data_IF_664658398432
#
_entry.id   IF_664658398432
#
_cell.length_a   1.000
_cell.length_b   1.000
_cell.length_c   1.000
_cell.angle_alpha   90.00
_cell.angle_beta   90.00
_cell.angle_gamma   90.00
#
_symmetry.space_group_name_H-M   'P 1'
#
loop_
_entity.id
_entity.type
_entity.pdbx_description
1 polymer ?
#
# COMPACT_ATOMS: atom_id res chain seq x y z
N UNK A 1 -12.64 -2.32 43.28
CA UNK A 1 -13.15 -1.57 42.09
C UNK A 1 -11.65 -1.53 41.23
N UNK A 2 -11.85 -2.43 39.92
CA UNK A 2 -10.71 -2.52 39.17
C UNK A 2 -10.92 -1.59 38.17
N UNK A 3 -10.27 -0.09 38.17
CA UNK A 3 -10.13 0.66 36.67
C UNK A 3 -9.61 -0.61 35.67
N UNK A 4 -10.95 -0.94 35.04
CA UNK A 4 -10.07 -1.71 33.31
C UNK A 4 -9.39 -0.49 32.68
N UNK A 5 -8.37 -0.71 32.68
CA UNK A 5 -7.64 0.31 31.45
C UNK A 5 -7.94 -0.16 30.53
N UNK A 6 -8.85 1.61 29.74
CA UNK A 6 -9.23 1.16 28.44
C UNK A 6 -8.16 1.09 27.75
N UNK A 7 -8.24 -0.55 26.89
CA UNK A 7 -7.29 -0.13 25.98
C UNK A 7 -7.04 0.72 24.85
N UNK A 8 -6.18 1.13 24.84
CA UNK A 8 -5.59 2.27 23.73
C UNK A 8 -5.87 1.97 22.33
N UNK A 9 -6.74 2.28 21.83
CA UNK A 9 -7.33 3.06 20.46
C UNK A 9 -5.94 3.14 19.66
N UNK A 10 -5.79 2.57 18.20
CA UNK A 10 -4.38 2.94 17.91
C UNK A 10 -4.88 2.83 16.18
N UNK A 11 -3.68 3.58 14.89
CA UNK A 11 -4.39 3.65 13.73
C UNK A 11 -3.02 2.39 13.28
N UNK A 12 -3.03 1.65 12.29
CA UNK A 12 -2.22 1.17 11.63
C UNK A 12 -1.54 1.47 10.41
N UNK A 13 -0.19 1.95 10.29
CA UNK A 13 0.65 2.32 8.92
C UNK A 13 1.29 0.81 8.37
N UNK A 14 0.85 0.30 7.45
CA UNK A 14 0.74 -0.47 6.71
C UNK A 14 1.25 -0.16 5.40
N UNK A 15 2.69 -0.83 5.38
CA UNK A 15 3.60 -0.41 4.25
C UNK A 15 4.32 -1.75 3.25
N UNK A 16 3.83 -1.54 2.28
CA UNK A 16 4.74 -2.74 1.02
C UNK A 16 5.77 -2.78 1.23
N UNK A 17 6.65 -2.01 1.39
CA UNK A 17 7.60 -2.11 1.06
C UNK A 17 8.67 -1.82 2.70
N UNK A 18 9.92 -2.19 2.36
CA UNK A 18 10.86 -1.70 3.88
C UNK A 18 10.84 -0.13 4.46
N UNK A 19 11.06 -0.24 5.55
CA UNK A 19 11.52 1.20 6.26
C UNK A 19 12.17 1.70 5.94
N UNK A 20 13.12 1.70 4.87
CA UNK A 20 14.36 2.59 4.50
C UNK A 20 14.60 3.06 3.17
N UNK A 21 13.31 3.18 2.72
CA UNK A 21 12.53 3.74 1.44
C UNK A 21 12.70 5.37 1.91
N UNK A 22 13.12 6.41 1.25
CA UNK A 22 13.49 7.64 2.07
C UNK A 22 11.96 8.53 1.78
N UNK A 23 11.20 8.09 1.04
CA UNK A 23 9.80 8.71 0.66
C UNK A 23 8.99 8.23 2.05
N UNK A 24 9.05 6.82 2.16
CA UNK A 24 8.26 6.66 3.45
C UNK A 24 8.62 7.02 5.13
N UNK A 25 9.87 7.49 5.15
CA UNK A 25 10.37 8.07 6.43
C UNK A 25 10.16 9.39 5.85
N UNK A 26 9.84 10.34 4.91
CA UNK A 26 9.04 11.82 4.46
C UNK A 26 7.65 11.72 5.37
N UNK A 27 6.68 10.56 4.32
CA UNK A 27 5.15 10.37 4.74
C UNK A 27 4.62 10.20 6.05
N UNK A 28 6.17 8.98 6.70
CA UNK A 28 5.40 9.18 8.45
C UNK A 28 5.63 9.96 9.13
N UNK A 29 6.94 10.63 8.71
CA UNK A 29 7.56 12.05 9.76
C UNK A 29 6.24 12.90 9.57
N UNK A 30 5.88 13.15 8.45
CA UNK A 30 4.26 14.20 8.33
C UNK A 30 3.12 13.67 8.68
N UNK A 31 2.93 12.46 9.08
CA UNK A 31 1.82 12.08 9.55
C UNK A 31 1.64 12.37 11.10
N UNK A 32 3.26 11.58 11.95
CA UNK A 32 3.40 12.05 13.25
C UNK A 32 3.33 13.15 13.54
N UNK A 33 3.89 14.49 12.77
CA UNK A 33 3.84 15.52 13.34
C UNK A 33 2.57 16.47 13.01
N UNK A 34 1.28 15.89 12.22
CA UNK A 34 0.18 16.38 12.18
C UNK A 34 -0.64 15.25 12.80
N UNK A 35 -0.55 14.51 13.54
CA UNK A 35 -1.68 13.53 14.30
C UNK A 35 -1.21 14.12 15.96
N UNK A 36 -1.92 15.17 16.02
CA UNK A 36 -1.82 15.55 17.77
C UNK A 36 -1.80 14.41 18.50
N UNK A 37 -1.15 14.26 19.24
CA UNK A 37 -0.80 13.06 20.87
C UNK A 37 -2.05 13.94 22.12
N UNK A 38 -3.11 14.37 21.16
CA UNK A 38 -4.19 14.93 21.82
C UNK A 38 -5.33 13.53 21.77
N UNK A 39 -4.83 12.90 22.64
CA UNK A 39 -5.97 11.81 22.68
C UNK A 39 -5.04 10.04 23.39
N UNK A 40 -6.17 9.59 23.16
CA UNK A 40 -5.95 8.05 23.46
C UNK A 40 -5.87 7.33 22.35
N UNK A 41 -5.04 7.98 21.09
CA UNK A 41 -4.79 7.07 19.93
C UNK A 41 -3.86 6.78 19.57
N UNK A 42 -2.87 5.92 19.44
CA UNK A 42 -1.37 5.42 18.80
C UNK A 42 -1.15 5.45 17.45
N UNK A 43 -0.40 5.56 17.27
CA UNK A 43 0.22 5.42 15.49
C UNK A 43 1.16 3.86 15.33
N UNK A 44 0.82 2.81 15.09
CA UNK A 44 1.71 1.71 15.09
C UNK A 44 2.01 1.36 13.35
N UNK A 45 2.76 1.26 13.67
CA UNK A 45 3.99 0.59 11.82
C UNK A 45 4.19 -0.58 11.51
N UNK A 46 3.87 -1.73 10.45
CA UNK A 46 4.10 -2.32 10.18
C UNK A 46 4.38 -2.47 8.63
N UNK A 47 5.40 -3.40 8.79
CA UNK A 47 6.25 -3.61 6.85
C UNK A 47 5.89 -4.91 6.73
N UNK A 48 5.24 -4.97 5.50
CA UNK A 48 4.89 -6.60 5.04
C UNK A 48 5.98 -6.63 4.05
N UNK A 49 7.29 -6.09 3.67
CA UNK A 49 7.88 -6.99 2.64
C UNK A 49 7.76 -7.22 1.15
N UNK A 50 6.11 -7.19 1.15
CA UNK A 50 5.73 -7.53 -0.05
C UNK A 50 6.82 -7.99 -1.60
N UNK A 51 8.04 -7.11 -1.70
CA UNK A 51 9.16 -7.30 -2.46
C UNK A 51 9.57 -8.44 -2.81
N UNK A 52 9.91 -9.22 -1.34
CA UNK A 52 10.54 -10.66 -1.09
C UNK A 52 9.67 -11.39 -0.96
N UNK A 53 8.37 -11.86 -0.99
CA UNK A 53 7.55 -12.80 -1.07
C UNK A 53 7.16 -13.47 -2.70
N UNK A 54 7.37 -14.69 -2.34
CA UNK A 54 7.34 -15.20 -3.71
C UNK A 54 6.45 -16.39 -4.16
N UNK A 55 5.65 -16.69 -2.74
CA UNK A 55 4.80 -17.80 -3.11
C UNK A 55 3.53 -17.25 -2.24
N UNK A 56 2.33 -18.14 -2.25
CA UNK A 56 0.94 -18.25 -1.55
C UNK A 56 1.52 -18.45 0.19
N UNK A 57 2.39 -19.36 0.49
CA UNK A 57 2.47 -19.77 1.68
C UNK A 57 3.16 -18.14 2.86
N UNK A 58 3.83 -17.99 1.95
CA UNK A 58 4.96 -16.50 2.66
C UNK A 58 3.95 -15.63 2.81
N UNK A 59 2.99 -15.54 2.04
CA UNK A 59 1.33 -14.21 1.76
C UNK A 59 0.88 -14.43 2.97
N UNK A 60 0.74 -16.11 3.39
CA UNK A 60 -0.19 -16.31 4.31
C UNK A 60 0.43 -16.35 5.94
N UNK A 61 2.01 -16.60 5.58
CA UNK A 61 2.42 -16.46 6.86
C UNK A 61 2.77 -14.83 6.98
N UNK A 62 2.61 -13.72 5.92
CA UNK A 62 3.16 -12.45 6.79
C UNK A 62 1.77 -11.69 6.75
N UNK A 63 0.57 -12.35 6.27
CA UNK A 63 -1.29 -12.19 6.92
C UNK A 63 -0.95 -12.48 8.40
N UNK A 64 -0.73 -13.88 8.58
CA UNK A 64 -0.70 -14.33 10.28
C UNK A 64 0.20 -13.93 11.46
N UNK A 65 1.36 -13.43 10.24
CA UNK A 65 2.82 -12.26 11.58
C UNK A 65 1.59 -11.16 12.03
N UNK A 66 1.23 -10.46 10.63
CA UNK A 66 0.05 -9.34 10.78
C UNK A 66 -0.88 -8.89 11.65
N UNK A 67 -1.42 -10.22 12.11
CA UNK A 67 -2.61 -10.50 13.07
C UNK A 67 -1.79 -10.77 14.22
N UNK A 68 -1.11 -11.85 14.04
CA UNK A 68 -0.46 -12.16 15.62
C UNK A 68 0.31 -11.01 16.45
N UNK A 69 0.69 -9.95 15.21
CA UNK A 69 1.24 -8.48 15.95
C UNK A 69 -0.11 -7.77 16.76
N UNK A 70 -1.09 -7.57 16.09
CA UNK A 70 -2.48 -6.72 16.21
C UNK A 70 -3.23 -7.32 16.22
N UNK A 71 -3.26 -8.23 17.52
CA UNK A 71 -4.65 -9.22 17.90
C UNK A 71 -5.83 -8.30 17.90
N UNK A 72 -5.66 -7.18 18.13
CA UNK A 72 -7.14 -6.64 18.56
C UNK A 72 -7.12 -5.52 16.99
N UNK A 73 -8.00 -5.51 16.32
CA UNK A 73 -8.28 -4.55 15.34
C UNK A 73 -7.74 -3.10 15.33
N UNK A 74 -7.43 -2.33 14.88
CA UNK A 74 -7.04 -1.27 14.38
C UNK A 74 -8.55 -0.30 14.48
N UNK A 75 -8.20 1.29 14.30
CA UNK A 75 -9.43 1.90 14.28
C UNK A 75 -9.48 2.34 12.71
N UNK A 76 -8.13 2.41 12.29
CA UNK A 76 -7.75 2.39 10.70
C UNK A 76 -6.87 2.42 10.02
N UNK A 77 -6.15 1.83 9.10
CA UNK A 77 -5.56 0.78 8.39
C UNK A 77 -4.87 1.99 7.09
N UNK A 78 -3.86 2.36 7.43
CA UNK A 78 -3.12 3.70 5.93
C UNK A 78 -2.45 2.66 5.37
N UNK A 79 -2.76 2.21 4.33
CA UNK A 79 -1.62 1.43 3.67
C UNK A 79 -1.66 1.75 2.50
N UNK A 80 0.25 1.86 2.48
CA UNK A 80 0.89 2.28 1.40
C UNK A 80 1.30 1.54 0.19
N UNK A 81 0.91 1.66 -0.73
CA UNK A 81 0.99 1.09 -2.22
C UNK A 81 0.49 -0.07 -2.25
N UNK A 82 -0.35 -0.49 -3.48
CA UNK A 82 -1.23 -1.28 -4.16
C UNK A 82 -0.77 -2.99 -3.86
N UNK A 83 0.42 -3.19 -3.56
CA UNK A 83 0.57 -4.80 -3.50
C UNK A 83 0.33 -5.10 -1.64
N UNK A 84 0.72 -4.10 -1.05
CA UNK A 84 0.33 -4.52 0.30
C UNK A 84 -0.99 -4.21 0.65
N UNK A 85 -1.88 -3.95 -0.12
CA UNK A 85 -3.10 -4.24 0.10
C UNK A 85 -4.11 -5.13 -0.58
N UNK A 86 -3.17 -5.66 -1.88
CA UNK A 86 -3.68 -6.86 -2.10
C UNK A 86 -3.40 -8.30 -1.31
N UNK A 87 -1.82 -8.27 -0.89
CA UNK A 87 -1.70 -8.97 0.28
C UNK A 87 -2.59 -8.78 1.72
N UNK A 88 -2.79 -7.48 2.03
CA UNK A 88 -3.62 -7.76 3.64
C UNK A 88 -5.17 -8.04 3.30
N UNK A 89 -5.40 -7.70 1.99
CA UNK A 89 -7.40 -7.62 2.11
C UNK A 89 -7.69 -8.69 2.41
N UNK A 90 -7.41 -10.12 2.32
CA UNK A 90 -8.37 -11.53 3.67
C UNK A 90 -8.59 -11.17 4.54
N UNK A 91 -7.27 -10.08 4.96
CA UNK A 91 -7.60 -9.76 6.47
C UNK A 91 -8.97 -8.77 7.15
N UNK A 92 -9.02 -8.09 5.66
CA UNK A 92 -10.51 -7.42 5.80
C UNK A 92 -11.67 -8.37 5.40
N UNK A 93 -11.73 -9.29 4.82
CA UNK A 93 -12.61 -10.53 4.72
C UNK A 93 -13.52 -11.01 6.07
N UNK A 94 -12.14 -11.31 7.01
CA UNK A 94 -12.12 -12.07 7.98
C UNK A 94 -11.79 -11.38 9.25
N UNK A 95 -10.82 -10.46 10.12
CA UNK A 95 -10.94 -10.65 11.85
C UNK A 95 -11.29 -9.18 11.67
N UNK A 96 -10.43 -8.64 10.50
CA UNK A 96 -10.88 -6.60 10.22
C UNK A 96 -11.76 -6.30 9.44
N UNK A 97 -12.57 -7.36 9.42
CA UNK A 97 -13.65 -6.73 8.51
C UNK A 97 -14.64 -5.37 8.93
N UNK A 98 -15.10 -4.57 8.09
CA UNK A 98 -15.66 -3.16 8.26
C UNK A 98 -14.45 -2.51 8.67
N UNK A 99 -13.14 -2.63 9.11
CA UNK A 99 -12.24 -1.43 9.26
C UNK A 99 -11.92 -0.36 8.16
N UNK A 100 -12.12 0.30 8.64
CA UNK A 100 -11.83 2.09 7.15
C UNK A 100 -10.22 1.89 7.15
N UNK A 101 -10.44 1.99 5.51
CA UNK A 101 -9.04 1.85 4.64
C UNK A 101 -8.92 2.91 4.26
N UNK A 102 -7.54 3.60 4.37
CA UNK A 102 -6.69 4.49 3.38
C UNK A 102 -5.83 3.93 2.40
N UNK A 103 -5.82 3.83 1.68
CA UNK A 103 -4.92 3.13 0.43
C UNK A 103 -4.19 4.81 -0.48
N UNK A 104 -3.32 4.42 -0.08
CA UNK A 104 -2.26 5.93 -0.73
C UNK A 104 -0.98 5.33 -1.41
N UNK A 105 -0.96 5.56 -2.94
CA UNK A 105 0.27 5.35 -3.99
C UNK A 105 -0.62 4.65 -4.85
N UNK A 106 -1.88 4.26 -4.82
CA UNK A 106 -2.50 3.32 -5.55
C UNK A 106 -2.58 4.03 -7.27
N UNK A 107 -1.69 3.24 -8.19
CA UNK A 107 -2.03 3.51 -9.37
C UNK A 107 -3.35 3.17 -10.45
N UNK A 108 -4.07 3.02 -9.76
CA UNK A 108 -5.72 2.81 -10.07
C UNK A 108 -5.88 1.37 -10.79
N UNK A 109 -4.82 0.46 -11.23
CA UNK A 109 -5.07 -1.09 -11.62
C UNK A 109 -3.89 -2.06 -10.21
N UNK A 110 -4.79 -3.00 -10.26
CA UNK A 110 -4.08 -3.68 -9.11
C UNK A 110 -4.11 -5.34 -10.10
N UNK A 111 -3.24 -6.28 -10.60
CA UNK A 111 -3.06 -7.80 -10.62
C UNK A 111 -3.90 -8.42 -10.11
N UNK A 112 -4.68 -9.25 -11.03
CA UNK A 112 -6.02 -9.63 -10.96
C UNK A 112 -6.35 -11.12 -10.34
N UNK A 113 -4.89 -11.43 -9.98
CA UNK A 113 -4.67 -12.61 -8.70
C UNK A 113 -3.51 -12.39 -8.27
N UNK A 114 -3.29 -13.09 -7.14
CA UNK A 114 -2.22 -13.39 -6.20
C UNK A 114 -0.93 -13.82 -6.85
N UNK A 115 -1.22 -14.86 -7.90
CA UNK A 115 -0.50 -15.57 -8.61
C UNK A 115 0.75 -14.51 -9.42
N UNK A 116 -0.29 -13.27 -10.38
CA UNK A 116 0.24 -12.36 -10.86
C UNK A 116 0.97 -11.31 -10.20
N UNK A 117 0.66 -10.96 -8.77
CA UNK A 117 1.45 -10.06 -7.80
C UNK A 117 2.71 -11.08 -7.80
N UNK A 118 2.62 -11.98 -7.45
CA UNK A 118 4.16 -12.82 -7.00
C UNK A 118 4.91 -13.17 -8.26
N UNK A 119 4.47 -13.29 -9.20
CA UNK A 119 5.16 -13.60 -10.61
C UNK A 119 5.70 -12.17 -11.08
N UNK A 120 5.08 -10.81 -10.51
CA UNK A 120 6.42 -9.53 -10.74
C UNK A 120 6.29 -9.00 -11.99
N UNK A 121 5.14 -9.59 -13.08
CA UNK A 121 5.12 -8.97 -14.29
C UNK A 121 4.39 -7.86 -14.22
N UNK A 122 5.15 -7.61 -15.57
CA UNK A 122 4.65 -6.08 -15.91
C UNK A 122 2.66 -6.18 -16.00
N UNK A 123 2.08 -4.95 -15.78
CA UNK A 123 0.62 -5.02 -15.80
C UNK A 123 0.10 -4.79 -16.95
N UNK A 124 -0.67 -5.79 -17.11
CA UNK A 124 -1.53 -5.28 -18.85
C UNK A 124 -3.19 -5.77 -18.66
N UNK A 125 -4.33 -5.13 -19.78
CA UNK A 125 -5.12 -5.37 -19.48
C UNK A 125 -6.22 -6.99 -19.11
N UNK A 126 -4.90 -7.75 -19.52
CA UNK A 126 -5.48 -8.67 -19.50
C UNK A 126 -5.09 -9.78 -18.31
N UNK A 127 -4.22 -8.83 -17.44
CA UNK A 127 -3.59 -9.83 -15.93
C UNK A 127 -4.01 -8.33 -15.04
N UNK A 128 -5.00 -7.48 -15.04
CA UNK A 128 -5.13 -6.61 -13.84
C UNK A 128 -6.33 -6.21 -14.18
N UNK A 129 -7.10 -5.87 -13.33
CA UNK A 129 -8.33 -5.65 -12.79
C UNK A 129 -8.39 -3.42 -12.23
N UNK A 130 -9.26 -2.87 -12.75
CA UNK A 130 -9.49 -1.42 -12.00
C UNK A 130 -9.58 -1.84 -10.33
N UNK A 131 -8.68 -0.83 -9.63
CA UNK A 131 -8.81 -1.05 -8.23
C UNK A 131 -10.20 -0.31 -7.80
N UNK A 132 -10.95 -0.14 -8.32
CA UNK A 132 -12.33 0.23 -8.23
C UNK A 132 -13.09 -1.16 -8.17
N UNK A 133 -13.12 -1.40 -9.04
CA UNK A 133 -13.55 -3.19 -8.74
C UNK A 133 -13.13 -3.76 -7.86
N UNK A 134 -11.75 -3.49 -7.61
CA UNK A 134 -11.46 -5.07 -6.79
C UNK A 134 -12.03 -4.48 -5.53
N UNK A 135 -12.15 -2.89 -5.15
CA UNK A 135 -12.63 -2.62 -3.87
C UNK A 135 -13.88 -2.52 -3.17
N UNK A 136 -14.61 -3.10 -4.60
CA UNK A 136 -16.49 -2.96 -4.63
C UNK A 136 -16.92 -3.76 -3.14
N UNK A 137 -16.19 -4.20 -2.60
CA UNK A 137 -17.19 -4.75 -0.99
C UNK A 137 -16.22 -4.51 0.28
N UNK A 138 -15.43 -3.45 0.01
CA UNK A 138 -14.74 -3.01 1.23
C UNK A 138 -14.47 -1.21 1.89
N UNK A 139 -14.36 -0.91 2.67
CA UNK A 139 -14.57 0.16 3.28
C UNK A 139 -13.29 1.08 3.18
N UNK A 140 -13.00 1.17 2.37
CA UNK A 140 -11.65 1.68 1.38
C UNK A 140 -12.31 3.07 0.48
N UNK A 141 -10.68 4.19 1.12
CA UNK A 141 -10.14 5.43 0.61
C UNK A 141 -9.06 5.20 -0.35
N UNK A 142 -9.25 6.00 -1.58
CA UNK A 142 -7.75 5.64 -2.53
C UNK A 142 -7.38 7.21 -2.51
N UNK A 143 -6.49 7.24 -2.41
CA UNK A 143 -5.17 8.13 -2.79
C UNK A 143 -4.95 7.48 -4.43
N UNK A 144 -5.19 8.03 -5.30
CA UNK A 144 -4.33 7.43 -6.40
C UNK A 144 -3.16 8.62 -6.91
N UNK A 145 -2.04 8.01 -7.39
CA UNK A 145 -0.40 8.90 -8.08
C UNK A 145 -0.55 8.09 -9.09
N UNK A 146 -1.14 9.01 -10.22
CA UNK A 146 -0.96 8.54 -11.47
C UNK A 146 0.52 9.13 -12.13
N UNK A 147 1.08 8.28 -12.76
CA UNK A 147 2.40 8.70 -13.54
C UNK A 147 2.18 9.29 -14.74
N UNK A 148 2.99 10.61 -14.64
CA UNK A 148 2.77 11.61 -15.63
C UNK A 148 3.60 11.55 -16.84
N UNK A 149 4.09 9.83 -17.25
CA UNK A 149 5.57 9.94 -18.20
C UNK A 149 4.81 10.40 -19.40
N UNK A 150 3.97 9.93 -20.05
CA UNK A 150 3.44 10.90 -21.39
C UNK A 150 3.29 12.44 -20.93
N UNK A 151 3.04 12.88 -20.45
CA UNK A 151 2.95 14.22 -19.90
C UNK A 151 4.40 14.78 -19.48
N UNK A 152 5.46 14.18 -18.66
CA UNK A 152 6.52 14.59 -18.75
C UNK A 152 7.79 14.22 -19.55
N UNK A 153 7.76 13.31 -20.93
CA UNK A 153 7.90 12.86 -22.14
C UNK A 153 7.67 14.32 -23.28
N UNK A 154 6.44 14.28 -22.82
CA UNK A 154 5.66 15.42 -24.02
C UNK A 154 6.60 17.21 -23.91
N UNK A 155 6.74 17.34 -22.59
CA UNK A 155 7.62 18.60 -21.64
C UNK A 155 8.61 19.09 -22.46
N UNK A 156 9.71 17.83 -21.76
CA UNK A 156 10.87 17.29 -22.47
C UNK A 156 10.94 17.57 -23.95
N UNK A 157 10.16 17.00 -24.95
CA UNK A 157 10.05 17.44 -26.32
C UNK A 157 9.95 18.84 -26.48
N UNK A 158 8.55 19.43 -25.53
CA UNK A 158 8.93 21.16 -25.44
C UNK A 158 9.96 22.08 -25.48
N UNK A 159 10.80 21.19 -24.06
CA UNK A 159 11.86 22.21 -23.54
C UNK A 159 12.93 22.18 -24.55
N UNK A 160 13.62 20.74 -25.17
CA UNK A 160 14.39 20.30 -26.10
C UNK A 160 14.13 20.02 -27.09
N UNK A 161 13.73 20.76 -28.17
CA UNK A 161 12.92 19.91 -29.54
C UNK A 161 14.30 18.91 -30.68
N UNK A 162 15.56 19.12 -30.42
CA UNK A 162 16.44 18.35 -30.64
C UNK A 162 16.62 17.01 -30.27
N UNK A 163 15.89 16.38 -29.04
CA UNK A 163 15.70 15.12 -28.09
C UNK A 163 14.96 14.14 -29.07
N UNK A 164 15.93 13.44 -29.41
CA UNK A 164 15.36 12.19 -30.45
C UNK A 164 15.17 10.68 -30.15
N UNK A 165 16.41 10.71 -28.64
CA UNK A 165 16.53 9.38 -27.83
C UNK A 165 16.34 10.30 -26.46
N UNK A 166 15.36 9.06 -25.89
CA UNK A 166 15.41 9.19 -24.52
C UNK A 166 15.54 7.97 -23.74
N UNK A 167 16.47 7.81 -22.75
CA UNK A 167 16.39 6.44 -22.39
C UNK A 167 15.25 6.37 -20.65
N UNK A 168 14.84 5.52 -20.72
CA UNK A 168 13.95 4.98 -19.46
C UNK A 168 14.52 3.84 -18.63
N UNK A 169 15.15 4.44 -17.26
CA UNK A 169 15.67 2.89 -16.38
C UNK A 169 14.58 2.47 -15.46
N UNK A 170 14.10 1.74 -15.49
CA UNK A 170 13.08 1.08 -14.33
C UNK A 170 13.90 -0.29 -13.81
N UNK A 171 13.31 -0.70 -12.77
CA UNK A 171 13.36 -1.97 -12.35
C UNK A 171 12.35 -3.01 -13.12
N UNK A 172 12.64 -4.32 -12.68
CA UNK A 172 11.39 -5.17 -13.20
C UNK A 172 10.27 -5.43 -12.41
N UNK A 173 10.15 -4.52 -10.95
CA UNK A 173 9.15 -5.18 -10.10
C UNK A 173 7.85 -3.98 -10.75
N UNK A 174 6.97 -4.84 -9.91
CA UNK A 174 4.89 -4.72 -10.41
C UNK A 174 5.60 -3.10 -10.19
N UNK A 175 5.72 -2.35 -8.99
CA UNK A 175 5.64 -1.17 -8.39
C UNK A 175 6.58 -0.04 -9.61
N UNK A 176 7.31 -1.19 -10.67
CA UNK A 176 7.87 0.05 -11.46
C UNK A 176 7.51 0.00 -13.00
N UNK A 177 6.50 -0.75 -13.15
CA UNK A 177 5.82 -0.92 -14.56
C UNK A 177 5.04 0.14 -15.00
#
# INVERSE_FOLDING_TARGET
LSVSAKEKEYILFLSSVNAEEAWIHGFRNELQKRFPYEGNIELHEYFLAVPVLTNAEEVKQAQDNLLQTFPTPPKVVIIVGDPGWLVSAPIFDGPWKNIPVILCYSRGRVPSTLQTLLAKTPLTEANSIPIEEFNKNYNITVLKQPYYIKETLTLIKQLQPEVNRIAFISDNRYIST
#
